data_IF_314119186598
#
_entry.id   IF_314119186598
#
_cell.length_a   1.000
_cell.length_b   1.000
_cell.length_c   1.000
_cell.angle_alpha   90.00
_cell.angle_beta   90.00
_cell.angle_gamma   90.00
#
_symmetry.space_group_name_H-M   'P 1'
#
loop_
_entity.id
_entity.type
_entity.pdbx_description
1 polymer ?
#
# COMPACT_ATOMS: atom_id res chain seq x y z
N UNK A 1 50.80 -11.58 3.66
CA UNK A 1 50.38 -9.83 4.13
C UNK A 1 49.35 -9.68 4.27
N UNK A 2 48.97 -8.87 5.78
CA UNK A 2 47.66 -9.04 5.81
C UNK A 2 47.36 -7.61 5.41
N UNK A 3 46.13 -7.52 4.82
CA UNK A 3 45.35 -6.18 4.43
C UNK A 3 43.93 -5.91 5.34
N UNK A 4 44.09 -4.29 5.56
CA UNK A 4 43.30 -4.11 6.69
C UNK A 4 42.06 -3.37 5.74
N UNK A 5 40.87 -3.30 6.95
CA UNK A 5 39.93 -2.58 5.42
C UNK A 5 39.24 -1.23 6.91
N UNK A 6 38.89 0.05 6.82
CA UNK A 6 38.49 0.58 8.01
C UNK A 6 37.37 0.97 7.83
N UNK A 7 36.08 0.40 8.87
CA UNK A 7 35.15 1.71 8.72
C UNK A 7 35.03 2.73 9.44
N UNK A 8 34.68 4.02 8.65
CA UNK A 8 34.34 5.48 9.43
C UNK A 8 33.49 5.52 9.34
N UNK A 9 32.68 5.56 10.89
CA UNK A 9 31.50 5.93 11.18
C UNK A 9 30.55 7.11 10.40
N UNK A 10 29.70 7.37 9.63
CA UNK A 10 28.72 7.87 8.87
C UNK A 10 29.49 9.07 8.47
N UNK A 11 30.89 8.12 7.49
CA UNK A 11 30.94 8.04 6.36
C UNK A 11 32.13 7.04 5.22
N UNK A 12 31.16 7.16 4.19
CA UNK A 12 31.30 6.06 3.06
C UNK A 12 32.64 5.96 2.43
N UNK A 13 33.40 6.74 2.52
CA UNK A 13 34.76 6.92 2.08
C UNK A 13 35.72 7.88 3.03
N UNK A 14 37.08 7.29 2.51
CA UNK A 14 38.18 7.64 3.15
C UNK A 14 39.26 8.11 2.37
N UNK A 15 40.35 8.89 2.39
CA UNK A 15 41.97 8.88 1.92
C UNK A 15 42.15 7.78 2.60
N UNK A 16 43.02 6.86 2.10
CA UNK A 16 43.80 6.07 2.37
C UNK A 16 45.32 6.50 1.36
N UNK A 17 46.28 7.14 1.92
CA UNK A 17 47.82 7.15 1.23
C UNK A 17 47.64 8.37 0.07
N UNK A 18 46.49 9.13 0.76
CA UNK A 18 45.85 10.54 -0.44
C UNK A 18 45.41 9.91 -1.83
N UNK A 19 44.74 8.14 -1.93
CA UNK A 19 44.10 7.88 -2.37
C UNK A 19 42.58 7.68 -1.97
N UNK A 20 41.34 8.05 -2.66
CA UNK A 20 40.39 8.22 -2.35
C UNK A 20 39.40 6.95 -2.06
N UNK A 21 39.06 6.26 -1.24
CA UNK A 21 38.65 4.49 -1.00
C UNK A 21 37.17 4.68 -1.02
N UNK A 22 36.60 3.89 -1.08
CA UNK A 22 34.91 3.32 -0.64
C UNK A 22 35.40 2.38 0.40
N UNK A 23 34.19 2.49 1.38
CA UNK A 23 34.19 1.12 2.14
C UNK A 23 33.52 0.00 1.33
N UNK A 24 33.57 -0.99 1.24
CA UNK A 24 32.51 -1.86 0.67
C UNK A 24 31.96 -2.53 2.26
N UNK A 25 30.41 -2.87 2.27
CA UNK A 25 30.01 -3.67 3.17
C UNK A 25 29.98 -5.03 2.27
N UNK A 26 30.24 -5.49 3.16
CA UNK A 26 29.99 -7.07 2.83
C UNK A 26 28.32 -7.32 3.27
N UNK A 27 27.76 -7.82 2.29
CA UNK A 27 26.34 -8.60 2.09
C UNK A 27 26.30 -9.15 3.21
N UNK A 28 25.36 -8.91 3.72
CA UNK A 28 24.69 -10.03 5.11
C UNK A 28 24.92 -11.82 3.84
N UNK A 29 25.28 -12.71 4.29
CA UNK A 29 25.49 -13.96 4.18
C UNK A 29 24.02 -14.44 3.60
N UNK A 30 22.98 -14.59 4.13
CA UNK A 30 21.57 -14.61 3.57
C UNK A 30 21.14 -14.04 2.55
N UNK A 31 21.84 -12.92 1.92
CA UNK A 31 21.50 -11.88 0.88
C UNK A 31 22.30 -12.21 -0.31
N UNK A 32 23.48 -12.47 0.28
CA UNK A 32 24.55 -12.81 -0.80
C UNK A 32 24.32 -14.68 -1.48
N UNK A 33 23.77 -15.19 -0.18
CA UNK A 33 23.10 -16.88 -0.77
C UNK A 33 22.12 -16.68 -2.04
N UNK A 34 21.48 -15.69 -1.37
CA UNK A 34 19.87 -15.35 -2.16
C UNK A 34 20.51 -14.70 -3.41
N UNK A 35 21.23 -14.04 -3.83
CA UNK A 35 21.50 -13.61 -5.04
C UNK A 35 22.21 -14.66 -5.73
N UNK A 36 22.94 -15.67 -5.61
CA UNK A 36 23.38 -16.79 -6.02
C UNK A 36 22.66 -17.61 -6.38
N UNK A 37 21.66 -18.14 -5.42
CA UNK A 37 20.57 -18.88 -5.61
C UNK A 37 19.23 -18.34 -7.08
N UNK A 38 19.33 -16.81 -6.69
CA UNK A 38 18.64 -16.32 -8.18
C UNK A 38 19.30 -16.17 -9.40
N UNK A 39 20.59 -16.68 -9.65
CA UNK A 39 21.05 -17.01 -10.55
C UNK A 39 21.34 -15.79 -11.86
N UNK A 40 21.14 -14.72 -11.11
CA UNK A 40 21.32 -13.60 -11.81
C UNK A 40 22.46 -13.09 -12.74
N UNK A 41 22.34 -12.46 -13.57
CA UNK A 41 23.45 -11.93 -14.55
C UNK A 41 24.65 -10.93 -13.73
N UNK A 42 25.61 -11.00 -14.21
CA UNK A 42 26.78 -10.07 -13.57
C UNK A 42 26.23 -8.74 -13.61
N UNK A 43 26.11 -7.97 -14.46
CA UNK A 43 25.54 -6.52 -14.25
C UNK A 43 24.08 -6.09 -13.37
N UNK A 44 23.17 -7.47 -13.21
CA UNK A 44 22.35 -7.22 -12.24
C UNK A 44 23.03 -7.40 -11.03
N UNK A 45 24.02 -7.97 -10.20
CA UNK A 45 24.43 -8.29 -9.04
C UNK A 45 25.05 -7.13 -8.79
N UNK A 46 25.82 -6.36 -10.08
CA UNK A 46 26.43 -5.83 -9.92
C UNK A 46 25.82 -4.06 -9.34
N UNK A 47 24.81 -3.93 -10.21
CA UNK A 47 23.76 -2.87 -10.12
C UNK A 47 22.93 -2.78 -9.00
N UNK A 48 22.75 -4.60 -7.95
CA UNK A 48 22.25 -4.76 -6.49
C UNK A 48 23.37 -4.33 -5.72
N UNK A 49 24.58 -4.92 -5.44
CA UNK A 49 25.62 -4.61 -4.38
C UNK A 49 26.00 -2.80 -4.63
N UNK A 50 26.06 -1.99 -6.24
CA UNK A 50 26.24 -0.30 -6.31
C UNK A 50 25.26 0.06 -5.30
N UNK A 51 23.97 -0.41 -5.42
CA UNK A 51 22.88 0.52 -4.45
C UNK A 51 22.93 0.15 -3.07
N UNK A 52 23.20 -0.95 -2.87
CA UNK A 52 23.55 -1.41 -1.37
C UNK A 52 24.80 -0.75 -0.97
N UNK A 53 25.97 -0.76 -1.08
CA UNK A 53 27.16 0.23 -0.53
C UNK A 53 26.84 1.85 -0.61
N UNK A 54 25.83 2.34 -1.75
CA UNK A 54 25.08 3.34 -1.48
C UNK A 54 24.49 3.96 -0.62
N UNK A 55 23.68 3.40 -0.50
CA UNK A 55 22.27 3.72 0.33
C UNK A 55 22.06 3.35 1.71
N UNK A 56 22.38 4.05 3.16
CA UNK A 56 21.95 3.00 4.26
C UNK A 56 20.44 2.84 4.34
N UNK A 57 19.45 3.64 3.95
CA UNK A 57 18.28 3.11 4.19
C UNK A 57 17.98 1.73 3.54
N UNK A 58 18.74 1.60 2.12
CA UNK A 58 18.41 -0.05 1.32
C UNK A 58 19.28 -1.17 1.98
N UNK A 59 20.37 -0.82 2.81
CA UNK A 59 20.81 -1.65 3.74
C UNK A 59 19.89 -2.27 4.58
N UNK A 60 19.71 -1.31 5.55
CA UNK A 60 18.75 -1.66 6.79
C UNK A 60 17.56 -2.30 6.23
N UNK A 61 17.15 -1.90 5.21
CA UNK A 61 15.64 -2.48 4.68
C UNK A 61 16.11 -3.79 4.24
N UNK A 62 17.06 -4.70 3.96
CA UNK A 62 17.74 -5.66 3.08
C UNK A 62 18.36 -5.94 4.42
N UNK A 63 18.39 -5.84 5.32
CA UNK A 63 18.84 -6.95 6.65
C UNK A 63 17.98 -7.47 7.26
N UNK A 64 17.38 -6.31 7.57
CA UNK A 64 16.04 -6.66 8.61
C UNK A 64 15.19 -7.90 7.28
N UNK A 65 15.22 -7.76 5.92
CA UNK A 65 14.11 -8.63 5.12
C UNK A 65 14.61 -8.69 3.73
N UNK A 66 15.17 -10.41 3.81
CA UNK A 66 15.95 -10.65 2.39
C UNK A 66 14.58 -10.70 1.59
N UNK A 67 13.01 -10.97 1.41
CA UNK A 67 12.20 -10.65 0.51
C UNK A 67 12.65 -9.35 -0.28
N UNK A 68 13.07 -8.17 0.54
CA UNK A 68 13.31 -6.58 -0.14
C UNK A 68 14.23 -6.87 -1.86
N UNK A 69 14.92 -8.10 -1.85
CA UNK A 69 15.51 -8.43 -2.83
C UNK A 69 14.95 -8.96 -4.09
N UNK A 70 13.39 -9.77 -4.18
CA UNK A 70 12.41 -9.87 -4.59
C UNK A 70 11.70 -8.51 -5.41
N UNK A 71 11.46 -7.68 -4.33
CA UNK A 71 10.92 -6.70 -4.67
C UNK A 71 11.77 -5.48 -5.23
N UNK A 72 12.98 -5.69 -4.97
CA UNK A 72 13.99 -4.75 -6.21
C UNK A 72 14.00 -5.52 -7.65
N UNK A 73 13.85 -6.84 -7.47
CA UNK A 73 13.99 -7.42 -9.06
C UNK A 73 12.88 -6.86 -9.80
N UNK A 74 11.88 -6.99 -8.91
CA UNK A 74 10.33 -6.65 -9.66
C UNK A 74 10.49 -5.55 -10.37
N UNK A 75 11.13 -4.61 -9.78
CA UNK A 75 11.12 -3.20 -9.86
C UNK A 75 12.37 -2.95 -11.37
N UNK A 76 11.86 -2.26 -12.33
CA UNK A 76 12.81 -1.58 -13.13
C UNK A 76 13.75 -0.46 -12.94
N UNK A 77 12.53 0.48 -12.63
CA UNK A 77 12.93 1.84 -12.36
C UNK A 77 13.84 2.76 -11.37
N UNK A 78 14.82 3.22 -11.39
CA UNK A 78 16.17 3.52 -10.40
C UNK A 78 15.06 4.24 -9.13
N UNK A 79 14.26 5.17 -9.44
CA UNK A 79 13.26 6.19 -8.55
C UNK A 79 12.67 4.73 -7.35
N UNK A 80 12.03 4.00 -8.02
CA UNK A 80 11.13 2.83 -7.27
C UNK A 80 12.10 1.70 -6.64
N UNK A 81 12.89 1.42 -7.38
CA UNK A 81 14.15 0.49 -6.82
C UNK A 81 15.17 1.26 -5.97
N UNK A 82 15.25 2.72 -5.39
CA UNK A 82 15.62 2.90 -4.82
C UNK A 82 14.45 3.49 -3.23
N UNK A 83 13.43 3.43 -3.55
CA UNK A 83 12.29 4.31 -2.46
C UNK A 83 11.87 2.51 -1.40
N UNK A 84 13.02 2.47 -0.38
CA UNK A 84 13.01 1.65 0.61
C UNK A 84 11.49 1.11 1.44
N UNK A 85 10.65 2.07 1.25
CA UNK A 85 9.40 2.33 1.34
C UNK A 85 8.00 1.20 0.60
N UNK A 86 8.31 1.22 -0.72
CA UNK A 86 8.21 0.51 -1.99
C UNK A 86 8.44 -1.00 -2.18
N UNK A 87 9.67 -0.63 -1.71
CA UNK A 87 10.36 -2.04 -1.48
C UNK A 87 10.33 -3.22 -0.25
N UNK A 88 9.89 -2.41 0.92
CA UNK A 88 9.26 -3.25 1.96
C UNK A 88 7.51 -3.34 1.98
N UNK A 89 7.11 -2.57 0.89
CA UNK A 89 5.42 -3.18 0.57
C UNK A 89 5.15 -4.00 -0.30
N UNK A 90 5.93 -3.97 -1.75
CA UNK A 90 5.65 -4.83 -2.73
C UNK A 90 7.10 -6.45 -1.89
N UNK A 91 7.52 -6.34 -1.12
CA UNK A 91 8.20 -7.67 -0.60
C UNK A 91 7.27 -8.67 0.52
N UNK A 92 5.84 -7.95 0.70
CA UNK A 92 4.67 -8.49 1.35
C UNK A 92 3.95 -8.95 0.38
N UNK A 93 4.08 -8.35 -0.67
CA UNK A 93 2.84 -9.18 -1.99
C UNK A 93 3.58 -10.21 -2.09
N UNK A 94 4.64 -10.95 -1.97
CA UNK A 94 5.25 -12.07 -2.52
C UNK A 94 4.34 -12.86 -2.98
N UNK A 95 2.90 -13.36 -2.12
CA UNK A 95 1.87 -14.79 -2.16
C UNK A 95 0.86 -14.12 -3.16
N UNK A 96 1.07 -12.84 -3.54
CA UNK A 96 -0.46 -12.20 -4.01
C UNK A 96 -0.75 -12.60 -5.67
N UNK A 97 0.42 -13.20 -6.02
CA UNK A 97 0.52 -13.17 -7.36
C UNK A 97 0.51 -12.28 -8.70
N UNK A 98 0.61 -11.23 -8.13
CA UNK A 98 1.05 -9.92 -9.04
C UNK A 98 2.39 -9.93 -9.76
N UNK A 99 2.09 -9.09 -10.98
CA UNK A 99 2.90 -9.39 -11.88
C UNK A 99 2.60 -7.26 -12.61
N UNK A 100 4.41 -6.82 -12.51
CA UNK A 100 4.78 -5.83 -12.62
C UNK A 100 5.00 -5.43 -14.02
N UNK A 101 4.23 -4.79 -14.78
CA UNK A 101 4.62 -4.14 -16.34
C UNK A 101 5.12 -2.88 -16.36
N UNK A 102 6.60 -2.69 -17.40
CA UNK A 102 6.65 -1.45 -17.25
C UNK A 102 6.27 -0.70 -18.91
N UNK A 103 5.34 -0.15 -18.49
CA UNK A 103 4.98 0.94 -19.74
C UNK A 103 6.09 1.95 -19.97
N UNK A 104 7.13 1.54 -21.50
CA UNK A 104 8.34 2.39 -22.00
C UNK A 104 8.90 3.60 -21.56
N UNK A 105 7.61 4.88 -20.97
CA UNK A 105 8.05 6.25 -20.72
C UNK A 105 8.25 6.13 -18.68
N UNK A 106 8.15 4.98 -18.25
CA UNK A 106 9.46 5.15 -17.14
C UNK A 106 8.98 5.06 -15.55
N UNK A 107 8.12 5.85 -15.73
CA UNK A 107 7.17 6.89 -13.99
C UNK A 107 6.74 6.17 -13.94
N UNK A 108 5.62 5.37 -14.47
CA UNK A 108 4.59 4.45 -13.81
C UNK A 108 4.53 3.28 -14.28
N UNK A 109 4.22 2.53 -13.09
CA UNK A 109 4.33 0.70 -13.00
C UNK A 109 3.14 0.20 -12.79
N UNK A 110 2.53 -0.38 -14.17
CA UNK A 110 1.51 -1.03 -14.18
C UNK A 110 1.10 -2.32 -13.22
N UNK A 111 0.83 -2.95 -12.53
CA UNK A 111 0.19 -3.90 -11.62
C UNK A 111 -0.32 -4.98 -11.84
N UNK A 112 -0.65 -5.57 -12.27
CA UNK A 112 -1.31 -7.10 -12.71
C UNK A 112 -1.38 -8.01 -11.90
N UNK A 113 -2.70 -8.29 -11.76
CA UNK A 113 -3.65 -10.21 -11.56
C UNK A 113 -3.94 -10.76 -12.31
N UNK A 114 -3.01 -11.74 -12.80
CA UNK A 114 -3.09 -12.52 -13.94
C UNK A 114 -3.33 -11.45 -15.27
N UNK A 115 -3.97 -11.29 -16.06
CA UNK A 115 -4.14 -10.13 -17.54
C UNK A 115 -5.11 -9.37 -17.38
N UNK A 116 -5.40 -9.35 -15.29
CA UNK A 116 -5.89 -7.67 -15.34
C UNK A 116 -5.63 -6.61 -14.56
N UNK A 117 -5.10 -5.59 -15.49
CA UNK A 117 -4.44 -4.36 -14.43
C UNK A 117 -5.07 -4.11 -13.35
N UNK A 118 -4.77 -3.79 -12.24
CA UNK A 118 -5.79 -3.64 -10.98
C UNK A 118 -5.26 -2.30 -10.34
N UNK A 119 -3.67 -2.15 -10.61
CA UNK A 119 -3.36 -1.14 -10.05
C UNK A 119 -1.63 -0.29 -11.01
N UNK A 120 -2.15 0.64 -10.87
CA UNK A 120 -0.76 1.68 -10.93
C UNK A 120 0.36 2.33 -9.56
N UNK A 121 1.79 2.16 -10.18
CA UNK A 121 2.31 2.49 -9.33
C UNK A 121 3.42 3.58 -9.57
N UNK A 122 3.53 4.50 -8.94
CA UNK A 122 4.74 5.48 -8.94
C UNK A 122 5.48 5.78 -7.94
N UNK A 123 6.03 6.96 -8.15
CA UNK A 123 6.98 7.40 -6.64
C UNK A 123 6.59 7.99 -5.51
N UNK A 124 5.28 8.54 -5.61
CA UNK A 124 4.46 9.00 -4.51
C UNK A 124 2.83 8.21 -4.41
N UNK A 125 2.65 7.74 -5.38
CA UNK A 125 1.28 7.10 -5.54
C UNK A 125 1.40 5.62 -5.52
N UNK A 126 0.47 4.60 -4.93
CA UNK A 126 -0.57 3.30 -5.67
C UNK A 126 -1.98 3.92 -5.87
N UNK A 127 -2.15 3.81 -7.01
CA UNK A 127 -3.58 3.68 -7.59
C UNK A 127 -4.32 2.26 -7.89
N UNK A 128 -5.51 2.03 -7.24
CA UNK A 128 -6.22 1.20 -7.85
C UNK A 128 -6.81 1.19 -8.16
N UNK A 129 -6.99 0.82 -9.80
CA UNK A 129 -8.21 0.29 -10.67
C UNK A 129 -9.46 0.43 -9.98
N UNK A 130 -10.59 1.17 -10.34
CA UNK A 130 -11.97 0.83 -9.27
C UNK A 130 -13.05 1.71 -10.58
N UNK A 131 -13.93 0.57 -10.76
CA UNK A 131 -15.06 1.54 -11.83
C UNK A 131 -16.05 1.95 -11.00
N UNK A 132 -16.41 1.29 -9.76
CA UNK A 132 -17.23 1.86 -9.07
C UNK A 132 -17.42 3.19 -8.62
N UNK A 133 -18.35 3.60 -7.50
CA UNK A 133 -18.59 5.16 -7.02
C UNK A 133 -17.30 5.60 -7.11
N UNK A 134 -17.22 6.89 -7.52
CA UNK A 134 -15.66 7.73 -7.05
C UNK A 134 -14.52 6.86 -8.16
N UNK A 135 -14.67 6.27 -8.96
CA UNK A 135 -13.17 5.77 -9.98
C UNK A 135 -12.25 5.57 -8.83
N UNK A 136 -10.70 5.40 -9.86
CA UNK A 136 -9.98 4.59 -9.05
C UNK A 136 -9.09 4.96 -7.69
N UNK A 137 -8.73 4.52 -6.86
CA UNK A 137 -8.87 4.81 -5.06
C UNK A 137 -6.93 5.18 -5.13
N UNK A 138 -6.90 6.43 -4.62
CA UNK A 138 -5.09 6.95 -4.62
C UNK A 138 -4.99 6.58 -3.34
N UNK A 139 -3.57 6.21 -3.39
CA UNK A 139 -3.15 5.60 -2.10
C UNK A 139 -1.07 6.54 -2.14
N UNK A 140 -1.82 7.42 -1.18
CA UNK A 140 -0.40 8.48 -1.10
C UNK A 140 0.28 7.25 -0.34
N UNK A 141 1.79 7.78 -0.36
CA UNK A 141 2.80 6.61 0.23
C UNK A 141 2.96 6.60 1.67
N UNK A 142 3.33 7.98 2.31
CA UNK A 142 2.95 8.39 3.36
C UNK A 142 1.81 8.32 4.30
N UNK A 143 0.31 7.64 3.63
CA UNK A 143 -0.91 7.60 4.40
C UNK A 143 -1.81 6.45 4.05
N UNK A 144 -2.41 6.16 5.00
CA UNK A 144 -2.61 4.97 5.15
C UNK A 144 -4.40 5.28 4.07
N UNK A 145 -5.27 5.40 3.02
CA UNK A 145 -6.56 4.76 2.84
C UNK A 145 -7.19 4.02 3.50
N UNK A 146 -8.25 4.52 4.03
CA UNK A 146 -9.58 3.87 4.34
C UNK A 146 -10.56 3.46 3.61
N UNK A 147 -11.26 2.82 3.63
CA UNK A 147 -12.22 2.46 2.20
C UNK A 147 -13.92 1.88 3.36
N UNK A 148 -14.30 2.67 3.14
CA UNK A 148 -15.81 2.74 3.91
C UNK A 148 -17.53 2.12 2.31
N UNK A 149 -17.63 1.60 2.57
CA UNK A 149 -18.54 1.12 1.56
C UNK A 149 -19.54 0.14 1.64
N UNK A 150 -20.31 -0.21 1.16
CA UNK A 150 -21.37 -1.54 0.65
C UNK A 150 -20.42 -3.18 0.30
N UNK A 151 -20.45 -3.68 1.06
CA UNK A 151 -20.37 -5.24 0.67
C UNK A 151 -21.48 -5.43 -1.05
N UNK A 152 -20.34 -5.71 -2.00
CA UNK A 152 -20.65 -5.38 -3.42
C UNK A 152 -20.58 -6.81 -3.99
N UNK A 153 -21.55 -6.88 -4.86
CA UNK A 153 -21.75 -8.26 -5.39
C UNK A 153 -21.05 -8.60 -6.39
N UNK A 154 -19.33 -9.72 -6.16
CA UNK A 154 -18.53 -10.12 -6.84
C UNK A 154 -18.65 -10.21 -8.23
N UNK A 155 -19.68 -10.64 -8.59
CA UNK A 155 -19.58 -10.45 -10.43
C UNK A 155 -19.68 -9.49 -11.14
N UNK A 156 -19.75 -8.04 -10.05
CA UNK A 156 -19.92 -7.08 -10.38
C UNK A 156 -18.84 -6.25 -10.48
N UNK A 157 -17.64 -6.90 -9.62
CA UNK A 157 -16.44 -6.36 -9.12
C UNK A 157 -16.68 -4.82 -8.70
N UNK A 158 -17.40 -4.94 -7.96
CA UNK A 158 -17.50 -3.37 -7.05
C UNK A 158 -17.73 -3.46 -5.70
N UNK A 159 -17.87 -2.48 -5.24
CA UNK A 159 -17.79 -2.34 -3.16
C UNK A 159 -16.40 -3.10 -2.53
N UNK A 160 -16.97 -3.16 -1.35
CA UNK A 160 -15.56 -3.52 -0.53
C UNK A 160 -14.98 -5.20 -1.23
N UNK A 161 -16.19 -6.20 -1.69
CA UNK A 161 -16.06 -7.33 -2.02
C UNK A 161 -14.62 -7.34 -3.28
N UNK A 162 -14.45 -6.44 -3.87
CA UNK A 162 -13.66 -6.43 -5.18
C UNK A 162 -12.20 -6.26 -4.76
N UNK A 163 -11.79 -4.89 -3.53
CA UNK A 163 -10.46 -4.98 -3.17
C UNK A 163 -10.18 -6.09 -1.61
N UNK A 164 -11.05 -6.99 -1.36
CA UNK A 164 -11.33 -8.00 -0.43
C UNK A 164 -10.12 -9.27 -1.74
N UNK A 165 -11.30 -9.31 -2.60
CA UNK A 165 -10.74 -10.49 -4.12
C UNK A 165 -9.53 -9.96 -4.31
N UNK A 166 -9.36 -8.77 -4.42
CA UNK A 166 -7.96 -8.36 -4.65
C UNK A 166 -6.79 -8.80 -3.98
N UNK A 167 -7.44 -8.89 -2.78
CA UNK A 167 -6.41 -9.53 -1.23
C UNK A 167 -4.85 -8.21 -1.52
N UNK A 168 -4.81 -6.86 -1.79
CA UNK A 168 -3.81 -6.21 -1.19
C UNK A 168 -4.40 -5.24 -0.80
N UNK A 169 -5.08 -5.23 0.69
CA UNK A 169 -5.76 -4.91 1.85
C UNK A 169 -5.39 -5.54 3.34
N UNK A 170 -5.12 -4.58 3.88
CA UNK A 170 -4.73 -4.98 5.30
C UNK A 170 -6.02 -4.83 6.55
N UNK A 171 -6.48 -6.11 7.02
CA UNK A 171 -7.53 -6.54 8.02
C UNK A 171 -7.16 -7.47 8.71
N UNK A 172 -5.72 -7.57 9.49
CA UNK A 172 -5.31 -8.83 10.49
C UNK A 172 -4.57 -8.40 12.11
N UNK A 173 -3.70 -6.86 12.33
CA UNK A 173 -3.56 -7.09 13.25
C UNK A 173 -2.80 -5.11 13.57
N UNK A 174 -3.19 -5.01 14.37
CA UNK A 174 -2.79 -3.79 14.89
C UNK A 174 -1.20 -3.51 14.99
N UNK A 175 -0.78 -2.42 14.79
CA UNK A 175 -1.22 -1.41 14.62
C UNK A 175 -1.82 -1.46 13.31
N UNK A 176 -2.89 -0.74 12.99
CA UNK A 176 -3.99 -1.13 11.84
C UNK A 176 -3.41 0.56 10.74
N UNK A 177 -2.02 0.55 10.61
CA UNK A 177 -1.44 1.37 9.57
C UNK A 177 -0.67 0.73 8.55
N UNK A 178 -1.37 1.44 7.09
CA UNK A 178 -0.93 0.69 6.34
C UNK A 178 -0.95 2.07 4.83
N UNK A 179 0.41 2.71 5.57
CA UNK A 179 0.52 3.80 4.03
C UNK A 179 0.56 3.36 2.79
N UNK A 180 0.71 4.10 2.18
CA UNK A 180 0.51 3.75 0.63
C UNK A 180 -0.12 2.66 0.05
N UNK A 181 -1.38 1.96 0.87
CA UNK A 181 -2.12 1.51 0.79
C UNK A 181 -3.33 1.25 1.49
N UNK A 182 -4.04 0.28 1.25
CA UNK A 182 -5.85 0.53 1.45
C UNK A 182 -6.10 -0.45 2.69
N UNK A 183 -6.76 0.31 3.54
CA UNK A 183 -8.01 -0.92 4.03
C UNK A 183 -9.28 -1.03 4.36
N UNK A 184 -9.78 -2.22 4.02
CA UNK A 184 -11.22 -2.06 3.91
C UNK A 184 -12.06 -2.23 4.74
N UNK A 185 -12.75 -1.56 5.11
CA UNK A 185 -13.87 -2.10 6.04
C UNK A 185 -15.17 -2.70 5.54
N UNK A 186 -15.97 -2.98 6.38
CA UNK A 186 -17.15 -3.80 6.29
C UNK A 186 -16.52 -5.03 5.21
N UNK A 187 -16.16 -6.17 5.94
CA UNK A 187 -15.63 -7.26 5.71
C UNK A 187 -16.34 -8.24 5.82
N UNK A 188 -16.99 -9.40 5.47
CA UNK A 188 -17.10 -10.59 5.41
C UNK A 188 -17.16 -11.27 7.01
N UNK A 189 -17.50 -11.22 8.07
CA UNK A 189 -17.30 -11.63 9.54
C UNK A 189 -16.66 -10.95 10.22
N UNK A 190 -17.10 -9.65 10.37
CA UNK A 190 -16.86 -8.42 10.88
C UNK A 190 -17.94 -8.43 11.94
N UNK A 191 -17.56 -8.04 13.15
CA UNK A 191 -18.58 -7.15 13.90
C UNK A 191 -18.90 -6.05 13.98
N UNK A 192 -20.02 -5.25 13.98
CA UNK A 192 -19.73 -3.63 13.93
C UNK A 192 -19.01 -2.87 14.65
N UNK A 193 -18.33 -3.74 16.06
CA UNK A 193 -17.79 -3.52 17.18
C UNK A 193 -16.08 -3.17 16.48
N UNK A 194 -15.61 -4.16 15.69
CA UNK A 194 -14.50 -4.36 15.35
C UNK A 194 -14.65 -2.81 14.25
N UNK A 195 -15.68 -2.99 13.27
CA UNK A 195 -15.52 -2.19 12.09
C UNK A 195 -15.06 -0.52 12.50
N UNK A 196 -16.35 -0.43 13.75
CA UNK A 196 -16.01 1.18 14.46
C UNK A 196 -14.98 1.39 15.01
N UNK A 197 -13.97 0.34 15.68
CA UNK A 197 -12.54 0.69 16.24
C UNK A 197 -11.73 0.87 15.18
N UNK A 198 -12.01 0.03 13.63
CA UNK A 198 -10.79 0.80 12.92
C UNK A 198 -10.96 2.01 12.17
N UNK A 199 -12.42 2.39 12.32
CA UNK A 199 -12.57 3.36 11.56
C UNK A 199 -12.27 4.60 12.78
N UNK A 200 -12.21 4.43 13.78
CA UNK A 200 -12.13 5.26 14.85
C UNK A 200 -10.81 5.73 14.77
N UNK A 201 -9.73 4.27 14.57
CA UNK A 201 -8.52 4.26 14.26
C UNK A 201 -7.84 5.11 13.08
N UNK A 202 -8.65 4.67 12.19
CA UNK A 202 -8.14 5.78 10.73
C UNK A 202 -8.63 7.63 10.97
N UNK A 203 -9.70 7.69 11.88
CA UNK A 203 -9.93 8.92 12.42
C UNK A 203 -8.88 9.68 12.91
N UNK A 204 -8.17 8.85 14.25
CA UNK A 204 -6.95 9.15 15.11
C UNK A 204 -5.86 9.70 13.84
N UNK A 205 -5.46 8.49 12.98
CA UNK A 205 -4.11 8.71 12.56
C UNK A 205 -4.16 9.79 11.64
N UNK A 206 -5.67 10.17 10.68
CA UNK A 206 -5.77 10.84 9.77
C UNK A 206 -5.30 10.66 8.37
N UNK A 207 -5.81 9.32 8.54
CA UNK A 207 -6.06 8.48 7.37
C UNK A 207 -6.67 8.68 6.34
N UNK A 208 -6.90 8.82 5.01
CA UNK A 208 -7.54 9.25 3.92
C UNK A 208 -8.90 8.59 3.59
N UNK A 209 -9.99 9.20 4.35
CA UNK A 209 -11.25 8.05 4.41
C UNK A 209 -11.99 7.98 3.01
N UNK A 210 -12.03 7.25 2.23
CA UNK A 210 -12.66 7.04 0.98
C UNK A 210 -13.87 6.01 0.92
N UNK A 211 -14.99 6.74 0.32
CA UNK A 211 -16.65 6.07 0.37
C UNK A 211 -16.57 5.47 -1.50
N UNK A 212 -16.36 4.24 -1.43
CA UNK A 212 -16.88 3.36 -2.95
C UNK A 212 -18.17 3.16 -3.02
N UNK A 213 -19.36 3.50 -2.31
CA UNK A 213 -20.44 3.03 -2.73
C UNK A 213 -21.21 4.64 -2.61
N UNK A 214 -22.35 5.07 -3.67
CA UNK A 214 -22.56 6.10 -3.60
C UNK A 214 -23.43 6.79 -2.27
N UNK A 215 -22.91 8.10 -1.30
CA UNK A 215 -23.64 8.16 -0.13
C UNK A 215 -25.25 8.63 -0.42
N UNK A 216 -25.84 9.42 -1.48
CA UNK A 216 -26.68 9.86 -2.09
C UNK A 216 -27.59 8.42 -2.27
N UNK A 217 -27.47 7.26 -2.93
CA UNK A 217 -28.09 6.47 -2.93
C UNK A 217 -28.78 5.86 -1.55
N UNK A 218 -30.32 5.39 -1.72
CA UNK A 218 -30.63 4.76 -0.63
C UNK A 218 -30.30 3.84 0.14
N UNK A 219 -29.91 2.55 -1.04
CA UNK A 219 -29.45 1.70 -0.63
C UNK A 219 -27.93 1.49 0.47
N UNK A 220 -27.31 2.58 0.21
CA UNK A 220 -25.98 2.95 1.02
C UNK A 220 -26.31 3.30 2.23
N UNK A 221 -27.37 3.90 2.13
CA UNK A 221 -27.93 4.63 3.76
C UNK A 221 -28.84 2.98 4.46
N UNK A 222 -30.12 2.46 3.82
CA UNK A 222 -31.12 1.45 4.00
C UNK A 222 -30.57 0.26 3.86
N UNK A 223 -30.65 -0.93 4.34
CA UNK A 223 -30.97 -1.98 4.03
C UNK A 223 -31.86 -2.26 3.24
N UNK A 224 -31.90 -3.01 2.17
CA UNK A 224 -33.29 -2.75 0.92
C UNK A 224 -33.10 -1.64 0.62
N UNK A 225 -32.69 -0.10 0.90
CA UNK A 225 -32.84 1.01 0.08
C UNK A 225 -34.35 1.86 0.88
N UNK A 226 -34.77 1.02 2.13
CA UNK A 226 -36.18 1.71 2.42
C UNK A 226 -36.06 2.38 3.42
N UNK A 227 -36.33 3.67 3.85
CA UNK A 227 -35.90 4.13 4.66
C UNK A 227 -37.29 4.13 5.59
N UNK A 228 -37.10 4.43 7.17
CA UNK A 228 -38.05 4.27 8.16
C UNK A 228 -39.19 5.40 8.07
N UNK A 229 -40.05 4.42 7.47
CA UNK A 229 -41.78 4.77 7.08
C UNK A 229 -42.62 4.34 6.58
N UNK A 230 -41.49 3.59 5.47
CA UNK A 230 -42.28 3.07 4.15
C UNK A 230 -42.52 1.73 4.69
N UNK A 231 -43.72 1.00 3.91
CA UNK A 231 -43.97 -0.18 3.85
C UNK A 231 -43.27 -1.05 3.35
N UNK A 232 -42.82 -2.37 3.70
CA UNK A 232 -41.72 -3.57 3.69
C UNK A 232 -40.44 -3.19 3.84
N UNK A 233 -39.89 -2.71 4.67
CA UNK A 233 -38.87 -2.48 5.64
C UNK A 233 -38.72 -1.44 7.09
N UNK A 234 -38.12 -1.99 8.09
CA UNK A 234 -38.10 -0.74 9.34
C UNK A 234 -37.15 0.30 9.51
N UNK A 235 -36.69 0.34 8.42
CA UNK A 235 -35.86 1.60 8.37
C UNK A 235 -34.24 1.13 9.05
N UNK A 236 -33.41 -0.34 8.95
CA UNK A 236 -32.36 -0.30 9.35
C UNK A 236 -31.31 -0.10 8.63
N UNK A 237 -29.84 0.63 9.08
CA UNK A 237 -28.95 1.14 8.64
C UNK A 237 -28.09 0.06 7.92
N UNK A 238 -27.53 0.16 7.57
CA UNK A 238 -26.44 -0.39 6.36
C UNK A 238 -24.84 -0.31 7.70
N UNK A 239 -24.07 -1.12 7.20
CA UNK A 239 -23.04 -0.96 8.00
C UNK A 239 -22.04 0.39 7.73
N UNK A 240 -22.14 1.03 6.51
CA UNK A 240 -21.48 2.37 5.68
C UNK A 240 -22.37 3.11 6.08
N UNK A 241 -23.90 3.32 6.56
CA UNK A 241 -24.01 4.51 7.33
C UNK A 241 -24.13 4.59 8.56
N UNK A 242 -23.66 3.15 9.08
CA UNK A 242 -23.25 4.08 10.54
C UNK A 242 -22.10 4.54 10.49
N UNK A 243 -20.89 3.86 9.27
CA UNK A 243 -19.54 4.53 9.21
C UNK A 243 -19.95 6.34 9.08
N UNK A 244 -20.54 6.50 8.60
CA UNK A 244 -20.71 7.58 8.29
C UNK A 244 -21.37 8.58 9.21
N UNK A 245 -22.06 7.85 9.54
CA UNK A 245 -22.59 8.97 11.23
C UNK A 245 -21.50 8.87 12.01
N UNK A 246 -20.34 7.92 12.21
CA UNK A 246 -19.57 8.42 12.83
C UNK A 246 -18.35 9.30 12.30
N UNK A 247 -18.19 9.49 11.26
CA UNK A 247 -17.59 10.50 10.57
C UNK A 247 -17.96 11.92 10.59
N UNK A 248 -19.65 11.93 10.83
CA UNK A 248 -19.98 13.16 10.65
C UNK A 248 -19.97 13.69 12.18
N UNK A 249 -19.80 12.56 13.07
CA UNK A 249 -19.79 13.03 15.00
C UNK A 249 -18.20 13.49 14.86
N UNK A 250 -17.87 12.89 14.14
CA UNK A 250 -16.11 13.81 14.38
C UNK A 250 -15.92 14.49 13.36
N UNK A 251 -16.81 15.26 12.85
CA UNK A 251 -16.70 16.83 12.54
C UNK A 251 -16.31 16.60 11.33
N UNK A 252 -16.29 15.20 10.31
CA UNK A 252 -15.94 14.85 8.75
C UNK A 252 -17.05 15.35 7.90
N UNK A 253 -16.98 16.04 6.82
CA UNK A 253 -17.75 16.10 5.45
C UNK A 253 -17.59 15.41 4.54
N UNK A 254 -18.35 14.54 3.43
CA UNK A 254 -18.25 14.29 2.56
C UNK A 254 -17.84 15.48 1.21
N UNK A 255 -16.68 15.20 0.56
CA UNK A 255 -16.67 15.60 -0.48
C UNK A 255 -16.70 15.18 -1.41
N UNK A 256 -17.36 15.84 -2.51
CA UNK A 256 -18.03 15.07 -3.77
C UNK A 256 -17.08 14.78 -4.92
N UNK A 257 -16.23 15.95 -4.92
CA UNK A 257 -14.73 16.08 -5.74
C UNK A 257 -13.97 14.86 -5.83
N UNK A 258 -13.32 14.54 -4.61
CA UNK A 258 -12.18 13.51 -3.94
C UNK A 258 -13.21 11.99 -3.77
N UNK A 259 -14.33 11.96 -3.89
CA UNK A 259 -15.05 11.28 -3.02
C UNK A 259 -14.95 10.30 -1.58
N UNK A 260 -13.99 11.66 -0.60
CA UNK A 260 -13.82 11.30 0.71
C UNK A 260 -14.31 12.02 1.46
N UNK A 261 -14.23 11.60 2.85
CA UNK A 261 -14.60 12.21 4.29
C UNK A 261 -13.37 13.43 4.25
N UNK A 262 -13.48 14.09 4.27
CA UNK A 262 -12.28 15.28 4.85
C UNK A 262 -12.72 15.85 6.41
N UNK A 263 -11.54 16.11 7.34
CA UNK A 263 -12.09 16.67 8.26
C UNK A 263 -12.23 18.55 8.15
N UNK A 264 -14.12 19.00 8.78
CA UNK A 264 -13.74 20.56 8.73
C UNK A 264 -12.86 21.32 9.10
N UNK A 265 -12.45 22.38 8.76
CA UNK A 265 -11.95 22.96 9.35
C UNK A 265 -12.09 23.63 10.36
N UNK A 266 -11.12 23.54 11.33
CA UNK A 266 -11.45 24.03 12.78
C UNK A 266 -11.08 25.67 12.56
#
# INVERSE_FOLDING_TARGET
>A
ERVYNFEVEGYHSYYADGIYVHNDYELPKLIADKLDDLKLNKELKEAFELQYNAQESFRDAIAGNSKVVDAWLKLHDTVLKTNTYWLGRISRWEKSGLFFDYVKDGLNVKVFRGSNEIAELSEKLFTFKYSGFGGDIKCPLDKTTTLIGLYGDKSKKIGTSYFIDIGLYKNNLSPNNNPGGINVLNIIGWTWKKNKEWLENAIKRGDAIRIISDPSHPRTIWKNGIPPGKKGFNGKKTVTAKEIYILEKHGYSFDSTTSTYIPNSK
#
